data_IF_195596961535
#
_entry.id   IF_195596961535
#
_cell.length_a   1.000
_cell.length_b   1.000
_cell.length_c   1.000
_cell.angle_alpha   90.00
_cell.angle_beta   90.00
_cell.angle_gamma   90.00
#
_symmetry.space_group_name_H-M   'P 1'
#
loop_
_entity.id
_entity.type
_entity.pdbx_description
1 polymer ?
#
# COMPACT_ATOMS: atom_id res chain seq x y z
N UNK A 1 13.90 29.81 -11.92
CA UNK A 1 12.38 30.24 -11.45
C UNK A 1 11.92 28.53 -11.22
N UNK A 2 11.54 28.19 -9.95
CA UNK A 2 11.67 26.79 -10.12
C UNK A 2 10.22 26.47 -11.01
N UNK A 3 10.08 25.23 -12.07
CA UNK A 3 8.65 24.70 -12.76
C UNK A 3 8.16 24.14 -12.00
N UNK A 4 6.98 24.35 -11.67
CA UNK A 4 5.67 24.08 -10.98
C UNK A 4 5.38 23.05 -12.02
N UNK A 5 4.85 21.58 -11.85
CA UNK A 5 4.08 20.46 -12.94
C UNK A 5 2.94 20.54 -12.79
N UNK A 6 2.49 20.35 -14.42
CA UNK A 6 0.95 20.58 -14.21
C UNK A 6 -0.27 19.62 -13.92
N UNK A 7 0.59 18.81 -13.44
CA UNK A 7 -0.47 18.35 -12.18
C UNK A 7 -0.65 18.93 -11.02
N UNK A 8 0.46 19.77 -10.42
CA UNK A 8 0.59 20.62 -9.15
C UNK A 8 -0.73 21.81 -9.60
N UNK A 9 -0.25 22.77 -10.54
CA UNK A 9 -1.06 23.74 -11.29
C UNK A 9 -2.33 23.14 -11.19
N UNK A 10 -3.05 22.09 -11.85
CA UNK A 10 -4.10 21.41 -11.96
C UNK A 10 -5.21 21.42 -10.49
N UNK A 11 -4.12 20.57 -9.40
CA UNK A 11 -4.35 20.27 -8.28
C UNK A 11 -4.56 21.66 -7.45
N UNK A 12 -3.96 22.47 -7.45
CA UNK A 12 -4.35 24.18 -7.66
C UNK A 12 -5.54 24.94 -7.64
N UNK A 13 -5.86 24.58 -8.87
CA UNK A 13 -6.51 24.96 -9.80
C UNK A 13 -8.02 24.31 -9.47
N UNK A 14 -7.80 23.17 -9.38
CA UNK A 14 -9.11 22.41 -8.46
C UNK A 14 -9.49 22.67 -7.04
N UNK A 15 -8.83 23.31 -6.52
CA UNK A 15 -8.96 23.45 -5.19
C UNK A 15 -9.91 25.10 -5.05
N UNK A 16 -9.21 26.08 -6.37
CA UNK A 16 -9.79 27.27 -5.80
C UNK A 16 -11.08 27.34 -6.63
N UNK A 17 -11.44 26.46 -7.53
CA UNK A 17 -12.67 26.19 -8.63
C UNK A 17 -13.41 25.55 -7.35
N UNK A 18 -13.43 25.07 -6.42
CA UNK A 18 -14.09 24.45 -5.74
C UNK A 18 -14.73 24.76 -4.41
N UNK A 19 -13.63 26.18 -4.08
CA UNK A 19 -14.09 27.07 -3.31
C UNK A 19 -15.03 28.17 -3.95
N UNK A 20 -14.70 28.28 -5.10
CA UNK A 20 -15.66 29.26 -5.95
C UNK A 20 -17.14 28.89 -6.23
N UNK A 21 -17.02 27.30 -6.74
CA UNK A 21 -18.37 27.05 -6.95
C UNK A 21 -18.91 26.90 -5.24
N UNK A 22 -18.56 26.07 -4.27
CA UNK A 22 -19.14 26.58 -3.00
C UNK A 22 -19.31 27.97 -2.90
N UNK A 23 -18.94 28.78 -3.34
CA UNK A 23 -18.92 30.42 -2.55
C UNK A 23 -20.91 30.51 -3.67
N UNK A 24 -20.62 30.33 -4.70
CA UNK A 24 -21.93 30.39 -5.05
C UNK A 24 -22.83 29.15 -5.27
N UNK A 25 -23.11 28.46 -4.66
CA UNK A 25 -24.16 27.74 -4.49
C UNK A 25 -24.37 27.88 -2.75
N UNK A 26 -23.66 29.03 -2.34
CA UNK A 26 -24.56 29.29 -0.55
C UNK A 26 -24.48 31.13 -1.07
N UNK A 27 -24.68 31.39 -2.33
CA UNK A 27 -25.33 32.48 -2.44
C UNK A 27 -24.09 34.03 -2.13
N UNK A 28 -22.84 33.71 -1.71
CA UNK A 28 -21.83 34.32 -2.11
C UNK A 28 -21.55 35.51 -3.13
N UNK A 29 -22.31 34.97 -4.38
CA UNK A 29 -23.16 35.38 -5.80
C UNK A 29 -24.33 36.22 -5.63
N UNK A 30 -24.43 37.25 -5.57
CA UNK A 30 -25.40 38.33 -6.24
C UNK A 30 -26.63 37.42 -7.44
N UNK A 31 -27.76 37.19 -6.85
CA UNK A 31 -28.73 36.61 -7.83
C UNK A 31 -28.75 37.16 -8.65
N UNK A 32 -28.60 38.17 -8.90
CA UNK A 32 -28.41 39.35 -10.55
C UNK A 32 -27.31 39.21 -11.08
N UNK A 33 -26.55 38.27 -10.86
CA UNK A 33 -25.17 38.41 -11.56
C UNK A 33 -25.51 37.31 -12.28
N UNK A 34 -24.77 37.37 -13.55
CA UNK A 34 -24.56 36.11 -14.53
C UNK A 34 -23.50 35.32 -14.15
N UNK A 35 -23.75 34.04 -12.96
CA UNK A 35 -22.40 33.12 -12.69
C UNK A 35 -22.48 32.54 -13.99
N UNK A 36 -20.86 32.15 -14.38
CA UNK A 36 -20.30 30.63 -15.16
C UNK A 36 -18.99 30.88 -14.05
N UNK A 37 -18.71 29.57 -13.99
CA UNK A 37 -17.75 29.57 -13.13
C UNK A 37 -16.01 29.64 -13.82
N UNK A 38 -15.67 30.55 -13.64
CA UNK A 38 -14.28 31.43 -14.40
C UNK A 38 -12.70 29.82 -14.63
N UNK A 39 -13.25 28.97 -13.66
CA UNK A 39 -11.93 28.20 -13.73
C UNK A 39 -12.55 26.81 -14.54
N UNK A 40 -13.23 26.59 -15.21
CA UNK A 40 -14.07 25.52 -15.50
C UNK A 40 -12.80 24.71 -16.90
N UNK A 41 -12.34 25.87 -17.10
CA UNK A 41 -11.46 25.87 -18.86
C UNK A 41 -9.95 25.75 -18.47
N UNK A 42 -9.71 26.39 -16.91
CA UNK A 42 -8.20 26.15 -16.70
C UNK A 42 -7.90 24.88 -16.80
N UNK A 43 -7.38 24.02 -17.40
CA UNK A 43 -7.02 23.13 -16.98
C UNK A 43 -5.42 22.88 -18.13
N UNK A 44 -4.09 22.52 -17.75
CA UNK A 44 -3.45 22.55 -18.17
C UNK A 44 -3.01 20.84 -18.47
N UNK A 45 -2.47 21.01 -20.06
CA UNK A 45 -2.20 19.07 -20.20
C UNK A 45 -1.35 18.73 -19.21
N UNK A 46 -1.46 17.27 -18.75
CA UNK A 46 -0.56 16.60 -17.76
C UNK A 46 -0.11 15.66 -18.39
N UNK A 47 0.96 14.96 -18.39
CA UNK A 47 2.06 13.76 -18.87
C UNK A 47 1.60 13.25 -18.49
N UNK A 48 0.93 11.71 -18.84
CA UNK A 48 1.21 10.62 -18.02
C UNK A 48 2.10 9.74 -17.72
N UNK A 49 2.09 9.42 -16.32
CA UNK A 49 3.05 8.68 -15.59
C UNK A 49 3.45 7.37 -16.60
N UNK A 50 4.62 7.63 -16.67
CA UNK A 50 5.12 6.12 -17.50
C UNK A 50 5.78 4.83 -16.93
N UNK A 51 5.01 5.75 -15.28
CA UNK A 51 5.29 3.90 -14.33
C UNK A 51 4.70 2.86 -14.90
N UNK A 52 5.56 2.37 -15.26
CA UNK A 52 5.06 0.64 -15.43
C UNK A 52 4.88 -0.44 -13.88
N UNK A 53 4.55 -1.17 -13.66
CA UNK A 53 4.63 -2.54 -12.87
C UNK A 53 5.80 -3.49 -12.76
N UNK A 54 6.42 -3.82 -11.66
CA UNK A 54 7.34 -4.49 -11.96
C UNK A 54 7.25 -5.15 -12.64
N UNK A 55 8.38 -6.10 -13.42
CA UNK A 55 8.62 -7.54 -13.78
C UNK A 55 9.29 -8.34 -12.66
N UNK A 56 9.26 -9.60 -13.41
CA UNK A 56 9.98 -10.66 -12.55
C UNK A 56 11.54 -10.08 -12.43
N UNK A 57 11.91 -9.67 -13.01
CA UNK A 57 13.53 -9.05 -13.18
C UNK A 57 13.96 -8.10 -12.56
N UNK A 58 12.97 -6.82 -12.55
CA UNK A 58 12.69 -6.27 -11.90
C UNK A 58 13.13 -5.89 -9.78
N UNK A 59 12.04 -7.09 -10.06
CA UNK A 59 11.83 -7.94 -8.25
C UNK A 59 13.13 -8.29 -8.14
N UNK A 60 13.70 -9.14 -8.68
CA UNK A 60 14.71 -10.07 -8.74
C UNK A 60 16.41 -8.52 -8.22
N UNK A 61 16.13 -7.91 -9.17
CA UNK A 61 17.06 -7.02 -8.96
C UNK A 61 16.72 -5.92 -7.51
N UNK A 62 15.47 -5.72 -6.99
CA UNK A 62 15.41 -5.05 -5.68
C UNK A 62 15.85 -6.00 -4.75
N UNK A 63 15.38 -7.59 -4.69
CA UNK A 63 15.52 -8.60 -3.43
C UNK A 63 17.03 -9.04 -3.55
N UNK A 64 17.69 -8.99 -4.68
CA UNK A 64 19.29 -9.00 -4.77
C UNK A 64 19.73 -8.20 -3.94
N UNK A 65 19.54 -6.51 -3.47
CA UNK A 65 20.01 -6.29 -2.13
C UNK A 65 20.72 -6.37 -1.34
N UNK A 66 21.99 -5.50 -1.18
CA UNK A 66 22.52 -6.00 0.54
C UNK A 66 21.95 -6.34 1.50
N UNK A 67 20.51 -5.14 1.06
CA UNK A 67 19.74 -5.77 2.60
C UNK A 67 19.24 -6.68 2.82
N UNK A 68 18.59 -7.81 1.79
CA UNK A 68 18.00 -8.80 2.01
C UNK A 68 19.12 -10.24 1.82
N UNK A 69 19.84 -9.95 1.12
CA UNK A 69 21.03 -11.10 0.50
C UNK A 69 21.78 -11.06 1.77
N UNK A 70 22.19 -10.51 2.83
CA UNK A 70 23.47 -10.20 3.41
C UNK A 70 23.11 -9.54 4.94
N UNK A 71 21.45 -9.24 4.75
CA UNK A 71 21.16 -8.48 5.83
C UNK A 71 22.13 -7.29 6.11
N UNK A 72 22.87 -6.62 5.44
CA UNK A 72 23.18 -5.45 5.37
C UNK A 72 22.23 -4.08 5.48
N UNK A 73 21.43 -3.67 6.90
CA UNK A 73 20.71 -2.65 7.26
C UNK A 73 20.85 -1.05 6.92
N UNK A 74 20.86 -0.36 5.73
CA UNK A 74 21.66 0.65 5.60
C UNK A 74 20.61 1.61 6.67
N UNK A 75 21.22 3.02 7.12
CA UNK A 75 20.83 3.87 8.27
C UNK A 75 19.13 4.23 7.73
N UNK A 76 19.38 4.86 5.87
CA UNK A 76 17.99 4.85 5.61
C UNK A 76 16.59 4.35 5.80
N UNK A 77 16.98 2.49 5.45
CA UNK A 77 16.03 1.34 5.61
C UNK A 77 15.08 1.71 7.24
N UNK A 78 15.77 2.62 8.43
CA UNK A 78 14.96 2.72 9.77
C UNK A 78 14.62 1.29 10.40
N UNK A 79 15.91 0.25 10.25
CA UNK A 79 15.83 -0.85 11.21
C UNK A 79 14.74 -1.53 10.40
N UNK A 80 14.44 -2.67 10.79
CA UNK A 80 13.60 -4.07 10.51
C UNK A 80 12.33 -3.51 9.64
N UNK A 81 11.63 -2.28 9.83
CA UNK A 81 10.74 -1.84 8.92
C UNK A 81 11.41 -1.76 7.28
N UNK A 82 12.66 -1.21 6.80
CA UNK A 82 12.81 -1.33 5.51
C UNK A 82 13.33 -3.02 4.73
N UNK A 83 13.45 -3.46 5.92
CA UNK A 83 13.78 -5.17 5.34
C UNK A 83 11.56 -5.69 5.33
N UNK A 84 11.00 -5.15 6.27
CA UNK A 84 9.73 -5.92 6.14
C UNK A 84 8.60 -5.09 5.32
N UNK A 85 8.55 -4.11 5.30
CA UNK A 85 7.87 -3.29 3.91
C UNK A 85 7.97 -3.61 3.10
N UNK A 86 9.20 -3.80 2.20
CA UNK A 86 8.89 -4.25 1.43
C UNK A 86 8.76 -6.08 0.62
N UNK A 87 9.29 -6.97 1.41
CA UNK A 87 8.27 -7.93 1.47
C UNK A 87 6.85 -8.09 1.80
N UNK A 88 6.36 -7.37 2.40
CA UNK A 88 4.79 -7.46 3.07
C UNK A 88 4.42 -6.15 1.50
N UNK A 89 5.10 -5.47 0.77
CA UNK A 89 4.43 -5.27 -0.29
C UNK A 89 4.46 -5.99 -1.92
N UNK A 90 5.18 -6.70 -1.53
CA UNK A 90 5.48 -8.04 -2.36
C UNK A 90 4.06 -8.77 -2.37
N UNK A 91 3.71 -8.96 -1.17
CA UNK A 91 2.89 -10.23 -1.03
C UNK A 91 1.49 -9.86 -0.98
N UNK A 92 1.15 -8.39 0.01
CA UNK A 92 -0.10 -7.99 0.58
C UNK A 92 -0.40 -7.14 -0.48
N UNK A 93 -0.24 -6.40 -1.46
CA UNK A 93 -0.53 -5.20 -2.13
C UNK A 93 -1.31 -4.64 -1.82
N UNK A 94 -0.97 -3.90 -0.37
CA UNK A 94 -1.48 -2.96 0.29
C UNK A 94 -1.36 -2.08 0.55
N UNK A 95 -1.43 -0.44 0.81
CA UNK A 95 -0.80 0.68 0.47
C UNK A 95 0.02 0.61 1.82
N UNK A 96 1.37 1.63 1.25
CA UNK A 96 2.38 2.20 2.45
C UNK A 96 1.74 2.32 3.71
N UNK A 97 0.88 3.28 4.46
CA UNK A 97 0.04 3.36 4.86
C UNK A 97 -0.57 2.32 5.90
N UNK A 98 -1.06 1.49 5.09
CA UNK A 98 -1.60 0.02 5.74
C UNK A 98 -0.71 -0.58 6.49
N UNK A 99 0.27 -0.89 5.97
CA UNK A 99 1.66 -1.71 6.15
C UNK A 99 2.69 -1.08 7.56
N UNK A 100 2.62 0.37 7.46
CA UNK A 100 3.45 1.32 7.99
C UNK A 100 3.03 1.39 9.66
N UNK A 101 1.28 1.30 9.60
CA UNK A 101 0.74 1.72 11.02
C UNK A 101 0.23 -0.09 11.48
N UNK A 102 0.64 -1.05 11.07
CA UNK A 102 0.20 -2.01 11.22
C UNK A 102 0.85 -2.28 12.69
N UNK A 103 -0.02 -3.14 13.62
CA UNK A 103 0.02 -3.32 14.85
C UNK A 103 0.58 -4.94 15.03
N UNK A 104 0.91 -5.10 16.83
CA UNK A 104 0.83 -6.67 16.39
C UNK A 104 -0.35 -7.36 17.04
N UNK A 105 -1.50 -6.82 17.61
CA UNK A 105 -2.73 -6.95 17.71
C UNK A 105 -3.66 -7.13 16.12
N UNK A 106 -3.04 -6.58 15.09
CA UNK A 106 -3.60 -6.50 13.90
C UNK A 106 -3.30 -7.78 13.22
N UNK A 107 -2.15 -8.97 14.23
CA UNK A 107 -2.05 -10.41 13.26
C UNK A 107 -3.07 -11.21 14.19
N UNK A 108 -3.78 -11.59 13.96
CA UNK A 108 -5.22 -12.77 14.41
C UNK A 108 -5.35 -14.01 13.45
N UNK A 109 -5.52 -14.95 14.26
CA UNK A 109 -6.02 -16.32 13.82
C UNK A 109 -7.36 -16.21 13.42
N UNK A 110 -7.67 -16.67 12.17
CA UNK A 110 -9.41 -17.06 12.21
C UNK A 110 -9.01 -18.59 12.32
N UNK A 111 -10.58 -18.63 13.19
CA UNK A 111 -10.41 -19.93 13.51
C UNK A 111 -10.84 -20.84 11.95
N UNK A 112 -11.49 -20.73 11.06
CA UNK A 112 -11.24 -21.43 9.42
C UNK A 112 -9.87 -21.14 9.24
N UNK A 113 -9.05 -20.68 9.28
CA UNK A 113 -8.04 -20.46 8.58
C UNK A 113 -6.50 -20.86 9.80
N UNK A 114 -6.20 -21.92 8.64
CA UNK A 114 -5.00 -22.64 9.39
C UNK A 114 -3.89 -21.65 9.48
N UNK A 115 -3.54 -20.73 9.21
CA UNK A 115 -2.76 -19.55 9.05
C UNK A 115 -2.93 -18.37 9.86
N UNK A 116 -2.30 -17.56 10.64
CA UNK A 116 -2.50 -16.57 11.07
C UNK A 116 -2.72 -15.31 9.87
N UNK A 117 -3.74 -14.20 9.65
CA UNK A 117 -4.14 -13.46 8.84
C UNK A 117 -3.71 -12.08 9.26
N UNK A 118 -3.66 -11.04 8.37
CA UNK A 118 -3.46 -9.28 8.99
C UNK A 118 -4.71 -8.95 8.72
N UNK A 119 -5.03 -7.92 9.70
CA UNK A 119 -6.07 -7.55 9.37
C UNK A 119 -5.28 -5.31 9.19
N UNK A 120 -6.14 -5.04 8.46
CA UNK A 120 -5.82 -4.18 7.80
C UNK A 120 -7.14 -3.29 8.41
N UNK A 121 -7.13 -2.80 9.74
CA UNK A 121 -8.05 -1.79 10.15
C UNK A 121 -7.61 0.03 10.04
N UNK A 122 -8.48 0.10 9.61
CA UNK A 122 -8.35 1.87 9.07
C UNK A 122 -9.26 2.26 10.52
N UNK A 123 -8.06 3.48 10.91
CA UNK A 123 -8.45 3.84 12.45
C UNK A 123 -9.75 4.07 12.43
N UNK A 124 -10.47 4.10 13.31
CA UNK A 124 -12.23 4.41 13.33
C UNK A 124 -12.74 5.10 13.53
N UNK A 125 -12.29 6.52 13.86
CA UNK A 125 -12.45 7.59 13.54
C UNK A 125 -13.32 8.39 12.27
N UNK A 126 -13.59 7.68 11.65
CA UNK A 126 -14.42 7.89 10.49
C UNK A 126 -15.34 6.66 9.76
N UNK A 127 -16.23 6.00 10.51
CA UNK A 127 -16.92 5.35 10.43
C UNK A 127 -17.37 4.74 9.44
N UNK A 128 -16.63 3.37 8.80
CA UNK A 128 -16.84 2.87 7.55
C UNK A 128 -15.63 1.50 7.64
N UNK A 129 -16.10 0.54 7.37
CA UNK A 129 -15.63 -0.98 7.10
C UNK A 129 -14.05 -1.75 6.97
N UNK A 130 -14.01 -2.44 8.16
CA UNK A 130 -12.88 -3.34 8.03
C UNK A 130 -12.51 -3.98 6.68
N UNK A 131 -11.09 -3.38 5.83
CA UNK A 131 -11.09 -4.86 4.57
C UNK A 131 -10.01 -5.80 5.20
N UNK A 132 -10.32 -7.20 5.14
CA UNK A 132 -9.87 -8.65 4.97
C UNK A 132 -9.25 -8.55 4.17
N UNK A 133 -7.85 -9.20 3.96
CA UNK A 133 -6.78 -9.64 3.22
C UNK A 133 -6.14 -10.85 3.76
N UNK A 134 -5.93 -11.67 3.27
CA UNK A 134 -5.67 -12.96 3.65
C UNK A 134 -4.15 -13.35 3.12
N UNK A 135 -3.08 -12.85 3.38
CA UNK A 135 -1.95 -13.68 3.02
C UNK A 135 -1.93 -14.55 2.82
N UNK A 136 -2.54 -15.22 2.01
CA UNK A 136 -2.68 -16.73 1.32
C UNK A 136 -1.00 -17.28 0.96
N UNK A 137 -0.17 -17.69 2.01
CA UNK A 137 1.03 -18.51 1.43
C UNK A 137 0.50 -19.81 1.16
N UNK A 138 0.52 -19.80 -0.40
CA UNK A 138 0.20 -21.42 -0.76
C UNK A 138 1.48 -22.21 -0.41
N UNK A 139 1.58 -22.60 0.91
CA UNK A 139 2.64 -23.50 1.14
C UNK A 139 2.87 -24.66 0.55
N UNK A 140 3.73 -24.91 -0.21
CA UNK A 140 4.57 -25.31 -1.43
C UNK A 140 4.37 -26.79 -0.22
N UNK A 141 3.35 -28.12 -0.72
CA UNK A 141 3.18 -29.25 0.15
C UNK A 141 4.75 -29.72 0.77
N UNK A 142 4.32 -29.73 2.26
CA UNK A 142 5.58 -30.45 2.85
C UNK A 142 5.30 -31.41 2.77
N UNK A 143 6.60 -32.05 2.12
CA UNK A 143 6.18 -33.71 1.84
C UNK A 143 6.26 -34.26 3.47
N UNK A 144 5.24 -35.09 3.95
CA UNK A 144 5.28 -35.96 5.55
C UNK A 144 6.79 -36.52 5.27
N UNK A 145 7.75 -36.01 6.41
CA UNK A 145 8.46 -36.90 6.65
C UNK A 145 8.21 -37.81 7.81
N UNK A 146 8.09 -38.62 7.04
CA UNK A 146 7.84 -40.32 7.53
C UNK A 146 9.00 -40.71 8.50
N UNK A 147 9.05 -40.54 9.93
CA UNK A 147 10.19 -40.86 11.09
C UNK A 147 9.15 -41.78 11.40
N UNK A 148 9.36 -43.57 11.11
CA UNK A 148 8.61 -44.42 11.68
C UNK A 148 9.74 -45.23 11.58
N UNK A 149 10.54 -45.42 12.72
CA UNK A 149 11.08 -46.52 13.94
C UNK A 149 12.47 -47.44 12.90
N UNK A 150 13.62 -46.77 13.53
CA UNK A 150 14.59 -47.81 13.73
C UNK A 150 14.33 -48.25 15.41
N UNK A 151 13.83 -49.37 15.42
CA UNK A 151 14.06 -49.58 17.10
C UNK A 151 14.52 -51.53 16.53
N UNK A 152 14.98 -52.13 16.92
CA UNK A 152 15.22 -53.71 17.20
C UNK A 152 15.73 -54.57 15.92
N UNK A 153 16.86 -54.66 16.05
CA UNK A 153 17.73 -56.07 15.54
C UNK A 153 19.10 -56.00 15.90
N UNK A 154 19.90 -56.20 17.22
CA UNK A 154 20.80 -56.65 17.58
C UNK A 154 20.75 -57.18 18.59
N UNK A 155 20.95 -58.50 18.36
CA UNK A 155 21.44 -59.63 19.42
C UNK A 155 20.60 -61.25 19.21
N UNK A 156 21.22 -61.98 19.00
CA UNK A 156 20.44 -63.38 19.06
C UNK A 156 20.89 -64.11 17.91
#
# INVERSE_FOLDING_TARGET
MTKVSAGTVNKQLGAVQAIAGWGYHNGLVPEDATWADPFSEMRLEEDQSERAPFDAKDLQTIFDAPLFSERKIPVAAQGDAGVWLPLLALFGGSRQAEFAGLRVADIREDENAHYPLMWFTRDRKAGVGSRQRPLSFRSARRPALNLRSRQGAVHG
#
